data_IF_911517856171
#
_entry.id   IF_911517856171
#
_cell.length_a   1.000
_cell.length_b   1.000
_cell.length_c   1.000
_cell.angle_alpha   90.00
_cell.angle_beta   90.00
_cell.angle_gamma   90.00
#
_symmetry.space_group_name_H-M   'P 1'
#
loop_
_entity.id
_entity.type
_entity.pdbx_description
1 polymer ?
#
# COMPACT_ATOMS: atom_id res chain seq x y z
N UNK A 1 -3.47 -4.14 -34.21
CA UNK A 1 -3.64 -4.36 -33.31
C UNK A 1 -3.11 -3.20 -32.26
N UNK A 2 -3.82 -2.28 -31.56
CA UNK A 2 -3.23 -1.11 -30.47
C UNK A 2 -2.13 -2.11 -29.42
N UNK A 3 -0.96 -1.73 -29.51
CA UNK A 3 -0.41 -2.91 -28.51
C UNK A 3 -0.81 -1.45 -27.10
N UNK A 4 -1.55 -2.49 -25.87
CA UNK A 4 -1.66 -1.88 -25.13
C UNK A 4 -0.50 -1.07 -24.15
N UNK A 5 -0.65 0.36 -23.60
CA UNK A 5 0.62 0.99 -22.88
C UNK A 5 1.31 0.39 -21.94
N UNK A 6 2.26 0.79 -21.73
CA UNK A 6 3.75 -0.51 -21.04
C UNK A 6 3.10 -0.23 -19.35
N UNK A 7 2.61 -1.25 -19.21
CA UNK A 7 2.87 -1.59 -17.42
C UNK A 7 3.92 -2.05 -16.39
N UNK A 8 3.96 -1.27 -15.64
CA UNK A 8 4.84 -1.86 -14.37
C UNK A 8 4.40 -1.86 -13.50
N UNK A 9 4.78 -2.91 -12.55
CA UNK A 9 4.65 -3.72 -11.32
C UNK A 9 5.56 -2.78 -10.43
N UNK A 10 5.68 -2.26 -9.13
CA UNK A 10 6.56 -1.70 -8.20
C UNK A 10 6.47 -2.49 -6.84
N UNK A 11 6.75 -3.75 -6.55
CA UNK A 11 7.01 -3.82 -5.15
C UNK A 11 7.11 -3.20 -3.78
N UNK A 12 7.83 -3.29 -3.06
CA UNK A 12 7.66 -2.71 -1.31
C UNK A 12 8.76 -1.96 -1.83
N UNK A 13 8.47 -0.66 -1.18
CA UNK A 13 9.13 0.71 -0.77
C UNK A 13 10.11 0.89 0.28
N UNK A 14 8.98 0.86 1.28
CA UNK A 14 9.50 0.26 2.36
C UNK A 14 10.30 1.87 3.35
N UNK A 15 9.65 3.39 2.83
CA UNK A 15 10.77 4.45 2.94
C UNK A 15 11.78 4.61 1.86
N UNK A 16 12.24 3.89 1.15
CA UNK A 16 13.26 3.88 0.41
C UNK A 16 13.75 4.77 -1.02
N UNK A 17 12.80 6.53 -0.19
CA UNK A 17 12.66 7.16 -1.16
C UNK A 17 13.17 7.53 -2.32
N UNK A 18 14.71 7.38 -2.13
CA UNK A 18 16.07 7.83 -2.98
C UNK A 18 16.31 6.69 -4.13
N UNK A 19 15.92 5.30 -3.30
CA UNK A 19 15.78 4.26 -4.05
C UNK A 19 15.13 4.27 -5.53
N UNK A 20 13.63 4.42 -4.60
CA UNK A 20 11.92 4.84 -5.70
C UNK A 20 12.66 5.54 -6.98
N UNK A 21 12.95 6.77 -6.27
CA UNK A 21 13.01 7.97 -7.26
C UNK A 21 14.08 7.72 -8.32
N UNK A 22 15.08 7.05 -7.86
CA UNK A 22 16.39 6.25 -8.97
C UNK A 22 15.74 5.41 -9.72
N UNK A 23 14.96 4.50 -9.53
CA UNK A 23 14.50 3.57 -10.15
C UNK A 23 12.78 4.18 -11.10
N UNK A 24 12.43 5.05 -10.74
CA UNK A 24 11.37 5.70 -11.79
C UNK A 24 12.23 6.70 -12.83
N UNK A 25 12.98 7.23 -12.75
CA UNK A 25 14.23 7.69 -13.34
C UNK A 25 14.85 6.89 -14.24
N UNK A 26 15.43 6.30 -13.60
CA UNK A 26 15.78 5.08 -14.96
C UNK A 26 14.73 4.33 -16.24
N UNK A 27 13.93 4.21 -15.37
CA UNK A 27 12.42 3.74 -15.88
C UNK A 27 11.93 4.62 -16.62
N UNK A 28 12.18 6.00 -16.76
CA UNK A 28 11.74 7.02 -17.78
C UNK A 28 10.39 7.80 -17.28
N UNK A 29 9.99 7.09 -16.06
CA UNK A 29 8.59 7.73 -15.71
C UNK A 29 8.44 8.90 -15.31
N UNK A 30 9.50 9.26 -14.55
CA UNK A 30 9.60 10.79 -13.80
C UNK A 30 10.85 11.56 -14.18
N UNK A 31 10.82 12.46 -14.54
CA UNK A 31 11.70 14.15 -14.70
C UNK A 31 12.58 14.07 -13.94
N UNK A 32 13.66 15.01 -13.94
CA UNK A 32 14.85 15.15 -13.09
C UNK A 32 14.07 15.79 -12.31
N UNK A 33 12.76 17.08 -12.05
CA UNK A 33 11.98 17.33 -10.90
C UNK A 33 11.25 16.39 -10.12
N UNK A 34 10.82 15.13 -10.74
CA UNK A 34 10.18 13.80 -10.53
C UNK A 34 8.71 14.69 -10.76
N UNK A 35 8.33 15.05 -11.70
CA UNK A 35 7.14 15.29 -11.95
C UNK A 35 6.80 13.96 -13.51
N UNK A 36 6.01 13.65 -13.73
CA UNK A 36 5.17 12.39 -14.49
C UNK A 36 6.00 12.68 -15.84
N UNK A 37 6.70 12.06 -16.68
CA UNK A 37 7.18 11.95 -18.01
C UNK A 37 6.51 10.14 -18.45
N UNK A 38 5.86 9.45 -17.91
CA UNK A 38 5.79 8.60 -18.79
C UNK A 38 4.27 8.33 -19.59
N UNK A 39 4.03 9.43 -20.01
CA UNK A 39 2.85 9.50 -21.17
C UNK A 39 1.76 8.84 -20.55
N UNK A 40 1.13 7.78 -21.48
CA UNK A 40 0.03 7.19 -21.19
C UNK A 40 0.84 5.78 -20.48
N UNK A 41 1.71 5.36 -19.99
CA UNK A 41 2.19 4.31 -19.00
C UNK A 41 1.53 3.63 -18.39
N UNK A 42 1.13 2.98 -17.55
CA UNK A 42 0.38 2.68 -16.26
C UNK A 42 1.69 2.17 -15.40
N UNK A 43 1.45 2.02 -14.14
CA UNK A 43 2.95 2.24 -13.20
C UNK A 43 1.58 1.78 -11.90
N UNK A 44 1.71 0.66 -11.80
CA UNK A 44 1.39 0.01 -10.24
C UNK A 44 2.02 -0.51 -9.00
N UNK A 45 1.89 0.14 -7.96
CA UNK A 45 2.66 -0.20 -6.41
C UNK A 45 2.04 -1.26 -5.82
N UNK A 46 2.30 -2.21 -5.35
CA UNK A 46 1.83 -3.31 -4.88
C UNK A 46 1.74 -3.54 -3.27
N UNK A 47 1.57 -1.78 -2.53
CA UNK A 47 1.64 -1.76 -1.26
C UNK A 47 3.15 -1.53 -0.79
N UNK A 48 3.27 -1.59 0.85
CA UNK A 48 4.30 -1.69 1.62
C UNK A 48 5.03 -0.21 1.83
N UNK A 49 4.64 0.86 1.48
CA UNK A 49 5.31 2.49 1.43
C UNK A 49 5.70 2.39 2.59
N UNK A 50 5.10 2.45 3.83
CA UNK A 50 6.05 2.72 5.32
C UNK A 50 6.95 1.74 5.77
N UNK A 51 7.80 2.15 6.57
CA UNK A 51 8.73 1.52 8.04
C UNK A 51 9.91 0.94 7.53
N UNK A 52 10.66 1.00 7.93
CA UNK A 52 12.39 0.08 7.74
C UNK A 52 13.20 1.47 7.33
N UNK A 53 12.70 2.20 6.22
CA UNK A 53 13.45 3.53 5.29
C UNK A 53 12.96 4.70 6.23
N UNK A 54 13.75 5.64 5.72
CA UNK A 54 13.33 7.57 6.30
C UNK A 54 12.73 7.84 5.54
N UNK A 55 11.70 7.38 4.63
CA UNK A 55 11.23 8.73 4.04
C UNK A 55 9.73 8.40 3.30
N UNK A 56 8.95 7.77 4.11
CA UNK A 56 7.93 6.87 4.04
C UNK A 56 6.65 8.59 3.33
N UNK A 57 6.69 8.90 4.22
CA UNK A 57 5.73 10.17 3.97
C UNK A 57 6.44 10.26 3.08
N UNK A 58 6.87 10.95 2.48
CA UNK A 58 7.79 11.70 0.73
C UNK A 58 7.38 10.96 -0.32
N UNK A 59 7.44 9.26 -0.05
CA UNK A 59 6.98 8.27 -0.72
C UNK A 59 5.45 8.34 -1.19
N UNK A 60 5.12 8.36 0.08
CA UNK A 60 3.34 8.64 0.11
C UNK A 60 2.47 9.61 -0.87
N UNK A 61 3.39 11.03 0.09
CA UNK A 61 3.06 12.25 -1.32
C UNK A 61 3.80 12.32 -2.67
N UNK A 62 4.66 11.67 -2.58
CA UNK A 62 4.90 11.38 -4.34
C UNK A 62 4.15 10.39 -4.76
N UNK A 63 3.53 9.16 -4.53
CA UNK A 63 2.94 8.37 -5.29
C UNK A 63 1.44 9.52 -5.46
N UNK A 64 1.11 9.90 -4.27
CA UNK A 64 -0.37 10.27 -4.28
C UNK A 64 -0.37 11.63 -5.53
N UNK A 65 0.82 12.40 -5.53
CA UNK A 65 1.03 12.85 -6.65
C UNK A 65 1.47 12.79 -7.79
N UNK A 66 2.08 11.91 -8.09
CA UNK A 66 2.31 11.02 -9.65
C UNK A 66 0.82 10.19 -9.81
N UNK A 67 -0.14 10.26 -9.74
CA UNK A 67 -1.78 9.62 -9.46
C UNK A 67 -2.26 10.74 -10.34
N UNK A 68 -2.26 11.71 -9.89
CA UNK A 68 -2.83 12.97 -10.36
C UNK A 68 -2.26 13.42 -11.74
N UNK A 69 -0.32 13.60 -11.48
CA UNK A 69 -0.14 13.86 -13.10
C UNK A 69 -0.09 12.67 -14.26
N UNK A 70 -0.04 11.63 -13.55
CA UNK A 70 -0.57 10.91 -14.66
C UNK A 70 -1.66 10.58 -15.32
N UNK A 71 -2.87 10.55 -14.57
CA UNK A 71 -4.11 11.02 -14.84
C UNK A 71 -4.77 12.00 -16.03
N UNK A 72 -3.90 13.13 -15.42
CA UNK A 72 -3.79 14.36 -16.81
C UNK A 72 -2.91 14.09 -17.88
N UNK A 73 -1.82 13.71 -17.72
CA UNK A 73 -1.14 13.10 -18.82
C UNK A 73 -1.59 12.09 -20.26
N UNK A 74 -2.93 11.45 -19.83
CA UNK A 74 -3.44 10.67 -20.23
C UNK A 74 -2.57 8.93 -19.70
N UNK A 75 -1.65 8.72 -18.85
CA UNK A 75 -1.30 7.86 -18.01
C UNK A 75 -1.83 7.27 -16.97
N UNK A 76 -1.73 6.33 -16.30
CA UNK A 76 -1.99 5.67 -14.73
C UNK A 76 -1.25 5.28 -13.70
N UNK A 77 -1.40 5.57 -12.64
CA UNK A 77 -0.44 5.75 -11.63
C UNK A 77 -1.49 4.57 -10.33
N UNK A 78 -1.51 3.65 -10.51
CA UNK A 78 -2.70 3.27 -8.80
C UNK A 78 -1.23 2.67 -7.73
N UNK A 79 -2.04 1.96 -6.84
CA UNK A 79 -1.95 1.67 -5.54
C UNK A 79 -2.56 0.74 -5.01
N UNK A 80 -1.96 -0.55 -4.13
CA UNK A 80 -2.54 -1.41 -3.39
C UNK A 80 -2.10 -1.34 -2.26
N UNK A 81 -2.87 -1.32 -1.28
CA UNK A 81 -2.56 -1.83 0.38
C UNK A 81 -1.36 -2.74 0.37
N UNK A 82 -0.20 -2.83 0.99
CA UNK A 82 -0.12 -4.21 1.48
C UNK A 82 -0.29 -4.17 2.82
N UNK A 83 0.96 -4.71 3.68
CA UNK A 83 0.57 -5.03 5.45
C UNK A 83 1.00 -3.72 6.40
N UNK A 84 1.69 -2.88 5.96
CA UNK A 84 2.56 -2.31 6.36
C UNK A 84 1.18 -0.47 6.53
N UNK A 85 0.21 -0.65 5.40
CA UNK A 85 -0.16 0.49 5.60
C UNK A 85 -1.71 0.05 6.61
N UNK A 86 -2.28 -0.96 6.91
CA UNK A 86 -2.97 -1.29 8.13
C UNK A 86 -2.55 -0.99 9.31
N UNK A 87 -1.16 -1.93 9.07
CA UNK A 87 -0.11 -1.83 10.54
C UNK A 87 0.38 0.21 11.28
N UNK A 88 0.09 0.48 10.78
CA UNK A 88 0.59 2.34 10.86
C UNK A 88 -0.88 2.86 10.90
N UNK A 89 -1.51 2.72 10.26
CA UNK A 89 -3.19 2.77 10.16
C UNK A 89 -3.93 2.48 12.11
N UNK A 90 -2.91 1.27 12.17
CA UNK A 90 -4.04 0.77 13.50
C UNK A 90 -3.22 1.04 14.39
N UNK A 91 -1.78 1.39 14.34
CA UNK A 91 -1.18 1.95 15.30
C UNK A 91 -1.23 3.20 15.98
N UNK A 92 -1.90 4.49 14.80
CA UNK A 92 -2.58 5.72 14.78
C UNK A 92 -3.85 5.76 15.65
N UNK A 93 -4.46 4.73 15.40
CA UNK A 93 -6.33 4.63 16.25
C UNK A 93 -5.59 3.92 17.13
N UNK A 94 -5.25 2.86 17.05
CA UNK A 94 -5.73 1.87 18.59
C UNK A 94 -4.60 2.02 19.71
N UNK A 95 -3.19 2.72 18.86
CA UNK A 95 -1.99 3.29 20.31
C UNK A 95 -1.99 1.88 21.00
N UNK A 96 -1.68 2.18 22.46
CA UNK A 96 -1.14 1.66 23.11
C UNK A 96 -2.30 -0.06 23.62
N UNK A 97 -3.74 -0.43 22.83
CA UNK A 97 -4.50 -1.61 23.02
C UNK A 97 -3.76 -2.48 23.08
N UNK A 98 -3.92 -3.51 23.50
CA UNK A 98 -3.25 -4.84 23.39
C UNK A 98 -3.82 -5.62 22.00
N UNK A 99 -3.15 -6.17 21.46
CA UNK A 99 -3.17 -7.03 20.24
C UNK A 99 -3.41 -8.44 20.65
N UNK A 100 -4.28 -9.69 20.19
CA UNK A 100 -4.32 -10.59 20.77
C UNK A 100 -2.71 -11.62 20.73
N UNK A 101 -1.68 -11.71 20.03
CA UNK A 101 -0.75 -12.28 20.02
C UNK A 101 0.80 -11.84 20.73
N UNK A 102 0.25 -10.21 21.13
CA UNK A 102 1.64 -9.92 21.48
C UNK A 102 1.49 -8.28 21.70
N UNK A 103 1.72 -7.65 22.74
CA UNK A 103 2.06 -6.41 22.91
C UNK A 103 0.71 -5.03 22.34
N UNK A 104 1.00 -4.24 22.08
CA UNK A 104 0.42 -2.91 21.37
C UNK A 104 0.37 -2.83 20.33
N UNK A 105 -0.55 -2.04 19.17
CA UNK A 105 -1.01 -1.97 18.23
C UNK A 105 0.25 -1.07 18.14
N UNK A 106 0.71 0.65 18.78
CA UNK A 106 1.79 0.67 18.86
C UNK A 106 3.12 -0.24 18.37
N UNK A 107 2.84 -0.47 19.61
CA UNK A 107 4.66 -1.73 19.65
C UNK A 107 4.56 -2.69 18.38
N UNK A 108 3.66 -3.49 18.11
CA UNK A 108 3.85 -4.03 16.99
C UNK A 108 4.22 -3.13 15.30
N UNK A 109 3.48 -2.30 15.20
CA UNK A 109 4.16 -1.75 14.29
C UNK A 109 5.50 -1.42 14.51
N UNK A 110 6.17 -0.69 15.83
CA UNK A 110 7.16 -0.34 16.01
C UNK A 110 8.36 -1.13 15.82
N UNK A 111 8.27 -2.74 15.77
CA UNK A 111 8.73 -3.77 15.77
C UNK A 111 9.01 -4.52 14.72
N UNK A 112 7.74 -4.22 13.61
CA UNK A 112 7.78 -4.13 12.17
C UNK A 112 8.76 -3.24 11.23
N UNK A 113 9.55 -2.36 12.13
CA UNK A 113 10.30 -1.06 11.30
C UNK A 113 9.60 0.38 11.74
N UNK A 114 8.36 0.67 12.34
CA UNK A 114 7.93 1.59 12.61
C UNK A 114 8.89 2.52 12.55
N UNK A 115 8.62 4.13 12.10
CA UNK A 115 9.11 5.41 12.95
C UNK A 115 8.41 5.98 13.29
N UNK A 116 8.96 6.41 14.38
CA UNK A 116 7.71 7.29 15.45
C UNK A 116 7.31 8.75 14.67
N UNK A 117 8.50 9.31 13.66
CA UNK A 117 8.14 10.42 13.00
C UNK A 117 7.24 10.37 11.85
N UNK A 118 7.61 9.40 11.05
CA UNK A 118 6.56 9.41 10.34
C UNK A 118 5.06 9.14 10.88
N UNK A 119 4.92 8.36 11.86
CA UNK A 119 2.99 8.35 12.94
C UNK A 119 3.20 9.65 13.13
N UNK A 120 4.41 10.67 13.49
CA UNK A 120 3.78 11.61 14.03
C UNK A 120 3.58 13.08 12.78
N UNK A 121 4.09 12.74 11.26
CA UNK A 121 3.55 13.73 10.41
C UNK A 121 2.77 12.37 9.71
N UNK A 122 2.16 11.86 9.95
CA UNK A 122 0.12 11.28 9.14
C UNK A 122 -0.61 12.53 9.21
N UNK A 123 -0.79 13.05 7.99
CA UNK A 123 -2.04 13.77 7.92
C UNK A 123 -3.49 13.38 7.97
N UNK A 124 -4.28 13.40 7.98
CA UNK A 124 -5.62 13.59 7.72
C UNK A 124 -5.90 12.90 6.23
N UNK A 125 -5.68 13.59 5.14
CA UNK A 125 -4.88 13.20 3.87
C UNK A 125 -4.44 12.10 3.55
N UNK A 126 -3.52 11.77 4.39
CA UNK A 126 -2.96 10.18 4.18
C UNK A 126 -3.45 9.19 4.58
N UNK A 127 -4.28 9.53 6.03
CA UNK A 127 -4.83 8.73 6.82
C UNK A 127 -6.08 8.23 5.83
N UNK A 128 -7.04 9.14 4.95
CA UNK A 128 -8.35 9.18 4.09
C UNK A 128 -7.24 8.05 2.81
N UNK A 129 -6.22 8.96 2.10
CA UNK A 129 -5.79 7.87 1.09
C UNK A 129 -5.61 6.78 1.31
N UNK A 130 -4.77 6.08 2.16
CA UNK A 130 -4.27 4.70 2.61
C UNK A 130 -5.29 3.82 3.37
N UNK A 131 -6.73 4.85 3.49
CA UNK A 131 -7.61 3.85 4.31
C UNK A 131 -8.77 3.17 2.85
N UNK A 132 -8.19 4.22 1.57
CA UNK A 132 -8.82 4.11 0.07
C UNK A 132 -8.21 3.00 -0.75
N UNK A 133 -7.17 2.43 -0.62
CA UNK A 133 -6.25 1.88 -1.54
C UNK A 133 -7.27 0.58 -1.38
N UNK A 134 -7.09 -0.08 -2.72
CA UNK A 134 -8.00 -1.79 -3.19
C UNK A 134 -6.45 -2.54 -2.21
N UNK A 135 -7.44 -3.75 -2.03
CA UNK A 135 -6.02 -4.60 -1.34
C UNK A 135 -5.39 -5.55 -2.87
N UNK A 136 -6.64 -5.26 -3.95
CA UNK A 136 -6.58 -6.35 -4.99
C UNK A 136 -6.64 -5.61 -6.36
N UNK A 137 -6.41 -5.67 -7.70
CA UNK A 137 -6.59 -5.39 -8.68
C UNK A 137 -6.42 -6.34 -9.59
N UNK A 138 -6.86 -6.18 -10.76
CA UNK A 138 -7.11 -6.91 -12.67
C UNK A 138 -6.55 -5.86 -13.09
N UNK A 139 -5.56 -6.04 -13.62
CA UNK A 139 -4.87 -5.23 -15.18
C UNK A 139 -4.52 -6.37 -16.10
N UNK A 140 -4.88 -5.88 -17.15
CA UNK A 140 -5.24 -6.95 -18.07
C UNK A 140 -5.06 -8.12 -17.10
N UNK A 141 -4.61 -9.44 -17.89
CA UNK A 141 -4.41 -10.97 -17.40
C UNK A 141 -3.94 -11.13 -16.01
N UNK A 142 -3.62 -9.83 -15.47
CA UNK A 142 -2.30 -9.87 -13.84
C UNK A 142 -3.52 -9.46 -12.76
N UNK A 143 -3.55 -10.71 -11.88
CA UNK A 143 -4.09 -10.45 -11.11
C UNK A 143 -2.74 -9.83 -10.11
N UNK A 144 -3.16 -8.42 -9.70
CA UNK A 144 -2.31 -7.74 -8.43
C UNK A 144 -2.98 -8.06 -7.26
N UNK A 145 -1.88 -8.57 -6.06
CA UNK A 145 -1.73 -8.72 -4.90
C UNK A 145 -0.57 -8.24 -3.95
N UNK A 146 -0.66 -7.84 -2.69
CA UNK A 146 0.96 -7.76 -1.85
C UNK A 146 1.19 -8.99 -1.22
N UNK A 147 0.04 -9.66 -0.54
CA UNK A 147 0.46 -11.46 0.14
C UNK A 147 0.04 -12.41 -0.57
N UNK A 148 0.75 -13.22 -0.97
CA UNK A 148 0.93 -14.28 -1.32
C UNK A 148 -0.33 -15.33 -0.34
N UNK A 149 -1.12 -15.34 -0.08
CA UNK A 149 -2.26 -15.64 0.62
C UNK A 149 -3.79 -15.99 0.26
N UNK A 150 -4.44 -17.14 0.24
CA UNK A 150 -5.49 -17.41 0.13
C UNK A 150 -6.88 -16.16 1.11
N UNK A 151 -6.45 -15.97 2.27
CA UNK A 151 -7.27 -14.85 3.17
C UNK A 151 -8.08 -14.16 2.53
N UNK A 152 -7.87 -13.33 1.12
CA UNK A 152 -8.26 -12.71 0.64
C UNK A 152 -10.05 -13.09 0.51
N UNK A 153 -10.38 -14.39 0.01
CA UNK A 153 -11.31 -15.07 0.03
C UNK A 153 -12.11 -15.07 1.03
N UNK A 154 -11.79 -14.63 2.03
CA UNK A 154 -12.78 -14.57 3.13
C UNK A 154 -13.27 -13.39 3.33
N UNK A 155 -13.39 -12.27 2.56
CA UNK A 155 -13.55 -10.79 2.25
C UNK A 155 -14.59 -10.77 1.54
N UNK A 156 -14.91 -11.75 0.23
CA UNK A 156 -15.65 -11.73 -0.75
C UNK A 156 -15.36 -12.78 -2.15
N UNK A 157 -15.82 -13.07 -3.10
CA UNK A 157 -15.79 -14.04 -3.94
C UNK A 157 -15.73 -13.42 -5.06
N UNK A 158 -15.40 -11.93 -5.50
CA UNK A 158 -14.79 -10.75 -6.49
C UNK A 158 -14.13 -9.93 -5.72
N UNK A 159 -13.08 -9.54 -6.57
CA UNK A 159 -12.26 -8.22 -6.11
C UNK A 159 -12.98 -7.15 -5.67
N UNK A 160 -14.17 -6.74 -6.07
CA UNK A 160 -15.16 -5.68 -5.84
C UNK A 160 -15.55 -5.65 -4.50
N UNK A 161 -15.82 -7.10 -4.42
CA UNK A 161 -16.60 -7.64 -2.75
C UNK A 161 -15.37 -7.71 -1.70
N UNK A 162 -13.75 -7.97 -1.91
CA UNK A 162 -13.01 -8.12 -0.80
C UNK A 162 -12.43 -6.29 -0.72
N UNK A 163 -12.49 -5.76 -1.93
CA UNK A 163 -11.71 -4.43 -1.73
C UNK A 163 -12.47 -3.37 -0.71
N UNK A 164 -14.32 -3.92 -0.86
CA UNK A 164 -15.06 -3.05 -0.36
C UNK A 164 -15.16 -3.94 1.48
N UNK A 165 -14.73 -4.77 1.46
CA UNK A 165 -15.10 -5.71 3.08
C UNK A 165 -13.85 -5.26 3.92
N UNK A 166 -12.39 -5.07 2.81
CA UNK A 166 -11.47 -4.87 4.00
C UNK A 166 -11.55 -3.00 3.75
N UNK A 167 -12.03 -2.14 2.73
CA UNK A 167 -11.89 -0.77 3.21
C UNK A 167 -13.12 -0.57 3.98
N UNK A 168 -14.43 -1.20 4.33
CA UNK A 168 -15.39 -1.23 5.29
C UNK A 168 -14.73 -1.52 7.01
N UNK A 169 -13.91 -2.35 6.57
CA UNK A 169 -13.22 -3.07 8.19
C UNK A 169 -12.33 -1.96 8.20
N UNK A 170 -11.10 -1.15 7.47
CA UNK A 170 -10.29 -0.55 8.15
C UNK A 170 -11.12 1.00 8.24
N UNK A 171 -12.55 1.27 8.66
CA UNK A 171 -12.72 2.44 8.65
C UNK A 171 -14.13 1.99 10.29
N UNK A 172 -13.62 0.82 10.52
CA UNK A 172 -14.56 0.56 12.04
C UNK A 172 -13.40 1.31 12.98
N UNK A 173 -14.41 1.34 14.21
CA UNK A 173 -13.67 1.07 15.59
C UNK A 173 -13.42 -0.28 16.29
N UNK A 174 -13.58 -1.33 15.50
CA UNK A 174 -13.32 -2.53 16.14
C UNK A 174 -11.57 -2.95 16.11
N UNK A 175 -10.77 -3.34 17.13
CA UNK A 175 -9.82 -3.78 17.65
C UNK A 175 -9.62 -5.46 17.06
N UNK A 176 -10.26 -6.06 17.53
CA UNK A 176 -10.28 -7.71 17.37
C UNK A 176 -10.21 -7.57 15.81
N UNK A 177 -10.79 -6.89 15.16
CA UNK A 177 -11.04 -7.40 13.28
C UNK A 177 -10.33 -6.41 12.66
N UNK A 178 -9.19 -5.60 13.22
CA UNK A 178 -8.06 -4.91 12.46
C UNK A 178 -6.82 -6.04 13.10
N UNK A 179 -6.37 -6.56 13.79
CA UNK A 179 -5.87 -7.65 14.85
C UNK A 179 -6.01 -8.72 14.07
N UNK A 180 -6.85 -9.20 13.75
CA UNK A 180 -6.99 -10.20 12.63
C UNK A 180 -6.60 -10.13 11.38
N UNK A 181 -7.32 -9.04 10.84
CA UNK A 181 -6.77 -8.65 9.65
C UNK A 181 -5.11 -8.57 9.00
N UNK A 182 -4.24 -8.01 10.18
CA UNK A 182 -2.68 -7.65 10.58
C UNK A 182 -2.40 -9.11 10.45
N UNK A 183 -3.02 -10.36 11.33
CA UNK A 183 -2.20 -12.00 11.67
C UNK A 183 -2.67 -12.23 10.20
N UNK A 184 -4.07 -12.43 9.46
CA UNK A 184 -3.77 -12.74 7.95
C UNK A 184 -3.13 -12.53 7.05
N UNK A 185 -2.48 -11.40 7.66
CA UNK A 185 -1.77 -10.29 6.26
C UNK A 185 -0.23 -11.27 6.61
N UNK A 186 0.44 -11.60 8.17
CA UNK A 186 1.28 -12.41 8.29
C UNK A 186 1.63 -13.82 7.90
N UNK A 187 0.48 -14.61 7.17
CA UNK A 187 0.55 -15.52 7.00
C UNK A 187 1.00 -15.73 5.87
N UNK A 188 2.36 -17.01 5.99
CA UNK A 188 2.74 -17.25 4.66
C UNK A 188 3.38 -18.84 4.33
N UNK A 189 3.16 -19.37 3.11
CA UNK A 189 3.72 -20.47 3.26
C UNK A 189 2.01 -21.14 2.68
N UNK A 190 0.89 -20.42 2.46
CA UNK A 190 -0.34 -21.19 2.41
C UNK A 190 -0.50 -22.02 0.75
N UNK A 191 0.87 -21.93 0.37
CA UNK A 191 0.74 -22.45 -1.19
C UNK A 191 1.86 -23.63 -1.39
N UNK A 192 2.33 -24.08 -0.10
CA UNK A 192 3.92 -24.60 -0.27
C UNK A 192 3.15 -26.06 0.26
N UNK A 193 2.88 -27.16 -0.87
CA UNK A 193 2.57 -28.10 -0.62
C UNK A 193 3.39 -29.04 0.05
#
# INVERSE_FOLDING_TARGET
MTLSAPLYIMGDIHGQYEKLTGLLRDARLVDDELSWMGGAARLWFIGDFFDRGPGAIETVDMVMRLQAEAADAGGQVEALMGNHEPLILAARRFGETRTARSGTFLWSWRRNGGDDNDLARLTSRHIEWLSSLPAMALVDEYLLIHADSTFYTSYGATIDQVNRALRTLLHTDDPPAWDHLLDQFSGRQEFLD
#
